data_IF_391813260232
#
_entry.id   IF_391813260232
#
_cell.length_a   1.000
_cell.length_b   1.000
_cell.length_c   1.000
_cell.angle_alpha   90.00
_cell.angle_beta   90.00
_cell.angle_gamma   90.00
#
_symmetry.space_group_name_H-M   'P 1'
#
loop_
_entity.id
_entity.type
_entity.pdbx_description
1 polymer ?
#
# COMPACT_ATOMS: atom_id res chain seq x y z
N UNK A 1 10.69 -4.10 -2.87
CA UNK A 1 10.45 -3.86 -1.91
C UNK A 1 10.86 -5.17 -0.89
N UNK A 2 11.34 -4.84 0.15
CA UNK A 2 11.44 -5.70 1.37
C UNK A 2 10.23 -5.64 2.16
N UNK A 3 10.30 -6.85 3.24
CA UNK A 3 9.21 -6.98 3.96
C UNK A 3 9.05 -5.88 4.96
N UNK A 4 9.94 -4.91 5.48
CA UNK A 4 9.70 -4.49 6.24
C UNK A 4 8.49 -2.47 5.09
N UNK A 5 9.16 -2.94 4.47
CA UNK A 5 8.60 -1.60 3.58
C UNK A 5 7.03 -2.43 3.26
N UNK A 6 6.88 -3.67 2.97
CA UNK A 6 5.31 -4.36 2.58
C UNK A 6 4.65 -4.40 4.04
N UNK A 7 5.05 -4.84 5.17
CA UNK A 7 4.35 -4.31 6.21
C UNK A 7 3.76 -2.64 6.97
N UNK A 8 4.83 -1.98 6.50
CA UNK A 8 4.08 -0.70 6.32
C UNK A 8 3.12 0.28 5.55
N UNK A 9 3.19 -0.99 3.91
CA UNK A 9 2.24 -0.63 3.33
C UNK A 9 1.03 -1.75 3.58
N UNK A 10 0.98 -2.79 4.13
CA UNK A 10 -0.16 -3.20 4.37
C UNK A 10 -0.79 -2.33 5.77
N UNK A 11 -0.10 -1.86 6.69
CA UNK A 11 -0.46 -1.38 7.60
C UNK A 11 -1.84 0.32 7.20
N UNK A 12 -1.05 0.59 6.28
CA UNK A 12 -1.53 2.18 5.10
C UNK A 12 -2.55 1.42 4.54
N UNK A 13 -2.66 0.68 3.66
CA UNK A 13 -3.80 0.06 3.18
C UNK A 13 -4.66 -0.20 4.31
N UNK A 14 -4.35 -0.97 4.94
CA UNK A 14 -5.64 -1.45 6.25
C UNK A 14 -6.08 -0.54 6.76
N UNK A 15 -5.60 0.63 6.95
CA UNK A 15 -6.07 1.67 7.89
C UNK A 15 -6.59 2.72 7.20
N UNK A 16 -6.18 2.57 6.06
CA UNK A 16 -6.95 3.83 5.28
C UNK A 16 -7.98 2.92 4.14
N UNK A 17 -8.57 1.86 3.91
CA UNK A 17 -9.33 1.53 2.82
C UNK A 17 -10.95 1.60 3.70
N UNK A 18 -11.06 1.47 5.38
CA UNK A 18 -12.22 1.53 5.67
C UNK A 18 -12.62 3.07 5.88
N UNK A 19 -11.57 4.47 5.54
CA UNK A 19 -11.70 5.38 6.12
C UNK A 19 -12.08 6.39 5.03
N UNK A 20 -13.18 7.86 4.81
CA UNK A 20 -12.96 8.34 3.82
C UNK A 20 -11.62 9.12 3.34
N UNK A 21 -10.79 8.83 3.08
CA UNK A 21 -9.42 9.63 3.38
C UNK A 21 -8.71 9.00 1.86
N UNK A 22 -8.84 7.97 0.70
CA UNK A 22 -8.30 7.96 -0.24
C UNK A 22 -7.00 6.99 0.48
N UNK A 23 -7.14 5.31 0.50
CA UNK A 23 -5.91 4.16 0.40
C UNK A 23 -4.86 4.90 -0.80
N UNK A 24 -5.42 4.73 -1.86
CA UNK A 24 -4.75 4.74 -3.37
C UNK A 24 -3.81 6.20 -3.24
N UNK A 25 -4.03 7.42 -2.78
CA UNK A 25 -2.86 8.68 -2.47
C UNK A 25 -2.06 8.25 -1.09
N UNK A 26 -2.62 7.76 -0.14
CA UNK A 26 -1.23 7.61 0.69
C UNK A 26 -0.37 5.94 0.90
N UNK A 27 -1.07 5.79 -0.75
CA UNK A 27 0.00 3.89 -0.61
C UNK A 27 1.14 4.64 -1.65
N UNK A 28 0.89 6.07 -2.70
CA UNK A 28 1.54 6.42 -3.81
C UNK A 28 2.40 7.38 -2.68
N UNK A 29 2.25 8.03 -1.83
CA UNK A 29 3.00 8.60 -1.08
C UNK A 29 3.88 7.91 -0.18
N UNK A 30 3.23 7.06 0.67
CA UNK A 30 4.32 5.76 1.34
C UNK A 30 5.53 5.07 0.35
N UNK A 31 5.13 4.63 -0.49
CA UNK A 31 5.93 3.96 -1.15
C UNK A 31 7.23 4.91 -2.35
N UNK A 32 6.51 6.23 -2.61
CA UNK A 32 7.38 7.70 -2.70
C UNK A 32 8.84 7.71 -1.68
N UNK A 33 8.27 7.96 -0.54
CA UNK A 33 8.52 8.32 0.89
C UNK A 33 9.72 7.63 0.74
N UNK A 34 9.32 5.85 0.52
CA UNK A 34 9.88 4.85 0.65
C UNK A 34 11.37 4.50 -0.40
N UNK A 35 10.98 5.39 -1.62
CA UNK A 35 12.06 5.41 -2.92
C UNK A 35 12.14 4.23 -3.38
N UNK A 36 10.62 2.93 -3.56
CA UNK A 36 10.31 1.87 -3.86
C UNK A 36 8.98 2.66 -5.01
N UNK A 37 8.58 3.41 -5.47
CA UNK A 37 7.02 3.93 -6.22
C UNK A 37 7.53 3.38 -7.45
N UNK A 38 8.84 3.32 -8.28
CA UNK A 38 9.29 3.09 -9.24
C UNK A 38 9.19 1.33 -9.76
N UNK A 39 9.14 0.87 -8.75
CA UNK A 39 9.16 -0.70 -8.40
C UNK A 39 7.71 -1.31 -9.26
N UNK A 40 7.74 -2.13 -10.37
CA UNK A 40 6.94 -3.04 -10.81
C UNK A 40 6.02 -3.87 -9.97
N UNK A 41 7.06 -4.11 -9.09
CA UNK A 41 6.51 -5.50 -8.37
C UNK A 41 5.61 -4.32 -7.09
N UNK A 42 6.27 -2.88 -6.59
CA UNK A 42 5.24 -2.27 -5.61
C UNK A 42 3.84 -2.14 -5.83
N UNK A 43 3.99 -1.79 -7.56
CA UNK A 43 2.49 -1.40 -8.19
C UNK A 43 2.37 -2.66 -8.23
N UNK A 44 2.11 -4.01 -8.50
CA UNK A 44 1.39 -4.82 -8.50
C UNK A 44 0.99 -5.42 -6.65
N UNK A 45 1.50 -5.26 -6.39
CA UNK A 45 1.86 -5.36 -4.16
C UNK A 45 0.85 -4.64 -4.10
N UNK A 46 0.46 -3.00 -4.56
CA UNK A 46 -0.27 -2.05 -3.85
C UNK A 46 -1.87 -2.71 -4.55
N UNK A 47 -2.00 -2.98 -5.21
CA UNK A 47 -3.39 -3.57 -5.75
C UNK A 47 -3.71 -4.95 -4.92
N UNK A 48 -2.85 -5.91 -5.39
CA UNK A 48 -2.83 -7.44 -4.54
C UNK A 48 -2.91 -7.10 -3.23
N UNK A 49 -2.91 -6.14 -2.53
CA UNK A 49 -2.82 -5.64 -0.82
C UNK A 49 -4.36 -5.44 -0.51
N UNK A 50 -5.25 -5.00 -1.25
CA UNK A 50 -6.42 -4.56 -1.76
C UNK A 50 -7.66 -6.03 -1.05
N UNK A 51 -7.30 -7.31 -2.04
CA UNK A 51 -7.90 -7.98 -1.22
C UNK A 51 -7.88 -8.61 -0.10
N UNK A 52 -6.77 -8.25 0.59
CA UNK A 52 -6.95 -8.43 2.04
C UNK A 52 -7.97 -7.76 2.49
N UNK A 53 -7.85 -6.38 2.52
CA UNK A 53 -8.89 -5.46 3.35
C UNK A 53 -10.24 -6.14 2.58
N UNK A 54 -10.83 -6.06 1.53
CA UNK A 54 -11.76 -6.98 1.01
C UNK A 54 -12.26 -8.18 1.37
N UNK A 55 -11.14 -8.71 1.80
CA UNK A 55 -11.76 -10.40 2.72
C UNK A 55 -12.00 -10.19 4.09
N UNK A 56 -11.49 -8.71 4.67
CA UNK A 56 -11.57 -8.19 6.29
C UNK A 56 -13.01 -8.33 6.68
#
# INVERSE_FOLDING_TARGET
MNYFEAVILAIIEGLTEFLPVSSTGHMIIGSSFMGIASDPFVKLFTVAIQLGAILS
#
